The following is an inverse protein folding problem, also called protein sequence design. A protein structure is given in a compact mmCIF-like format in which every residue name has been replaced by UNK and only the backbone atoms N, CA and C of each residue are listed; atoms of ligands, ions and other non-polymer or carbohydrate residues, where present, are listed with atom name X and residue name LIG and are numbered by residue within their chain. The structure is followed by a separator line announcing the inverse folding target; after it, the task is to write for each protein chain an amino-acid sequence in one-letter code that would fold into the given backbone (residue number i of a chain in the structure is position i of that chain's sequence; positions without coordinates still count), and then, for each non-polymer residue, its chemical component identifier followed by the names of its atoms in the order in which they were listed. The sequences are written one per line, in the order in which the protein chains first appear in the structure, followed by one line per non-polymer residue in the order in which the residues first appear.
data_IF_641145422855
#
_entry.id   IF_641145422855
#
_cell.length_a   1.000
_cell.length_b   1.000
_cell.length_c   1.000
_cell.angle_alpha   90.00
_cell.angle_beta   90.00
_cell.angle_gamma   90.00
#
_symmetry.space_group_name_H-M   'P 1'
#
loop_
_entity.id
_entity.type
_entity.pdbx_description
1 polymer ?
#
# COMPACT_ATOMS: atom_id res chain seq x y z
N UNK A 1 -4.34 32.60 -16.29
CA UNK A 1 -4.91 31.27 -16.78
C UNK A 1 -5.17 30.42 -15.68
N UNK A 2 -5.91 29.80 -15.75
CA UNK A 2 -6.76 28.58 -15.10
C UNK A 2 -5.51 27.41 -15.76
N UNK A 3 -5.36 26.77 -14.28
CA UNK A 3 -4.22 25.24 -14.57
C UNK A 3 -5.47 24.61 -15.13
N UNK A 4 -4.57 23.79 -16.67
CA UNK A 4 -5.35 22.78 -17.18
C UNK A 4 -5.66 21.64 -16.14
N UNK A 5 -6.64 21.21 -15.87
CA UNK A 5 -7.55 20.40 -15.37
C UNK A 5 -6.52 19.14 -15.77
N UNK A 6 -5.81 18.27 -15.18
CA UNK A 6 -5.59 17.05 -15.68
C UNK A 6 -6.66 16.03 -15.23
N UNK A 7 -7.34 15.75 -16.34
CA UNK A 7 -7.89 14.45 -15.97
C UNK A 7 -6.88 13.16 -15.29
N UNK A 8 -7.49 12.97 -13.97
CA UNK A 8 -6.91 11.65 -13.46
C UNK A 8 -6.98 10.68 -14.12
N UNK A 9 -6.06 10.35 -14.22
CA UNK A 9 -6.11 8.80 -15.33
C UNK A 9 -6.48 7.25 -14.52
N UNK A 10 -7.44 7.07 -14.85
CA UNK A 10 -7.89 5.53 -14.19
C UNK A 10 -6.63 4.46 -14.26
N UNK A 11 -6.42 3.64 -13.28
CA UNK A 11 -5.75 2.62 -13.36
C UNK A 11 -6.36 2.07 -15.20
N UNK A 12 -5.14 1.04 -15.53
CA UNK A 12 -5.66 -0.31 -16.72
C UNK A 12 -5.81 -1.37 -15.92
N UNK A 13 -6.95 -2.39 -15.94
CA UNK A 13 -7.04 -3.98 -15.21
C UNK A 13 -5.93 -4.62 -16.06
N UNK A 14 -5.20 -5.40 -14.75
CA UNK A 14 -4.59 -6.25 -14.98
C UNK A 14 -3.04 -5.70 -15.35
N UNK A 15 -2.82 -4.86 -14.67
CA UNK A 15 -1.79 -4.19 -14.94
C UNK A 15 -1.06 -4.02 -13.49
N UNK A 16 0.66 -3.97 -14.15
CA UNK A 16 1.39 -3.76 -12.94
C UNK A 16 1.89 -2.41 -13.12
N UNK A 17 1.79 -1.78 -12.22
CA UNK A 17 2.67 0.02 -11.36
C UNK A 17 3.67 -0.54 -10.43
N UNK A 18 4.52 0.54 -10.89
CA UNK A 18 5.44 0.88 -9.64
C UNK A 18 5.13 2.24 -9.27
N UNK A 19 4.91 1.50 -7.86
CA UNK A 19 4.83 2.54 -7.03
C UNK A 19 5.97 3.55 -6.29
N UNK A 20 6.24 4.97 -5.85
CA UNK A 20 6.98 5.74 -5.59
C UNK A 20 6.36 6.47 -4.49
N UNK A 21 6.63 6.37 -3.50
CA UNK A 21 6.43 7.49 -2.10
C UNK A 21 7.23 7.91 -1.41
N UNK A 22 7.15 9.38 -1.24
CA UNK A 22 8.49 10.13 -0.53
C UNK A 22 8.80 9.42 0.69
N UNK A 23 9.67 9.18 1.44
CA UNK A 23 10.17 9.05 2.90
C UNK A 23 10.52 10.33 2.88
N UNK A 24 12.01 11.07 2.42
CA UNK A 24 12.95 12.36 2.68
C UNK A 24 14.03 12.49 1.90
N UNK A 25 14.16 13.21 2.33
CA UNK A 25 15.80 14.14 1.19
C UNK A 25 16.97 13.79 2.24
N UNK A 26 17.69 13.05 1.66
CA UNK A 26 18.96 12.57 2.65
C UNK A 26 20.07 13.31 1.31
N UNK A 27 21.19 14.06 2.13
CA UNK A 27 22.03 14.68 0.93
C UNK A 27 21.81 15.10 -0.25
N UNK A 28 20.72 15.97 -0.35
CA UNK A 28 19.78 17.12 -1.05
C UNK A 28 19.17 15.67 -2.31
N UNK A 29 19.05 14.07 -2.11
CA UNK A 29 18.31 13.42 -3.05
C UNK A 29 17.12 13.05 -2.12
N UNK A 30 16.08 12.83 -3.10
CA UNK A 30 14.68 12.69 -2.43
C UNK A 30 14.91 11.17 -2.87
N UNK A 31 14.56 10.33 -1.41
CA UNK A 31 13.96 9.26 -1.04
C UNK A 31 12.98 8.27 -0.78
N UNK A 32 12.50 7.18 -1.52
CA UNK A 32 11.39 6.99 -1.87
C UNK A 32 10.89 5.82 -1.35
N UNK A 33 10.12 5.08 -0.75
CA UNK A 33 9.75 3.75 -0.60
C UNK A 33 9.05 3.16 -2.24
N UNK A 34 9.64 2.24 -2.32
CA UNK A 34 9.05 1.28 -3.25
C UNK A 34 7.92 0.15 -3.36
N UNK A 35 7.41 0.00 -3.99
CA UNK A 35 6.13 -1.11 -4.25
C UNK A 35 6.10 -1.26 -5.56
N UNK A 36 5.32 -2.38 -6.02
CA UNK A 36 4.79 -2.66 -6.63
C UNK A 36 3.03 -3.06 -6.75
N UNK A 37 2.42 -2.27 -7.45
CA UNK A 37 0.61 -1.63 -7.34
C UNK A 37 0.06 -2.90 -8.63
N UNK A 38 -0.66 -3.70 -8.42
CA UNK A 38 -1.40 -4.97 -9.49
C UNK A 38 -2.90 -4.55 -9.35
N UNK A 39 -3.37 -3.82 -10.70
CA UNK A 39 -5.08 -4.11 -10.85
C UNK A 39 -5.23 -5.59 -10.95
N UNK A 40 -6.65 -5.27 -10.43
CA UNK A 40 -7.63 -6.81 -11.07
C UNK A 40 -8.49 -5.87 -12.09
N UNK A 41 -9.80 -7.08 -11.56
CA UNK A 41 -10.74 -6.51 -12.29
C UNK A 41 -11.92 -5.07 -11.83
N UNK A 42 -11.59 -5.11 -10.75
CA UNK A 42 -12.07 -3.87 -10.06
C UNK A 42 -11.55 -2.67 -9.58
N UNK A 43 -10.99 -2.08 -10.67
CA UNK A 43 -10.13 -0.86 -10.85
C UNK A 43 -10.91 0.07 -10.15
N UNK A 44 -10.23 1.18 -8.72
CA UNK A 44 -8.86 1.22 -8.95
C UNK A 44 -8.31 0.35 -7.87
N UNK A 45 -9.12 -0.84 -7.23
CA UNK A 45 -8.99 -1.69 -6.44
C UNK A 45 -7.87 -2.29 -6.79
N UNK A 46 -6.58 -3.31 -5.81
CA UNK A 46 -5.62 -3.65 -6.64
C UNK A 46 -4.80 -4.70 -5.13
N UNK A 47 -4.13 -5.02 -5.13
CA UNK A 47 -2.92 -5.69 -4.42
C UNK A 47 -1.64 -5.30 -4.53
N UNK A 48 -0.76 -4.56 -3.31
CA UNK A 48 0.16 -3.75 -3.59
C UNK A 48 1.30 -4.56 -2.89
N UNK A 49 2.27 -4.94 -3.62
CA UNK A 49 3.50 -5.62 -3.14
C UNK A 49 4.59 -5.08 -2.68
N UNK A 50 5.66 -5.24 -1.16
CA UNK A 50 6.52 -4.10 -1.24
C UNK A 50 6.84 -5.27 0.11
N UNK A 51 8.30 -4.53 0.60
CA UNK A 51 8.95 -5.20 1.78
C UNK A 51 9.16 -3.89 2.65
N UNK A 52 8.81 -4.30 3.87
CA UNK A 52 8.56 -3.07 4.71
C UNK A 52 9.00 -3.17 6.27
N UNK A 53 9.46 -2.81 6.77
CA UNK A 53 10.02 -3.16 8.46
C UNK A 53 8.91 -1.98 9.42
N UNK A 54 7.84 -1.94 8.93
CA UNK A 54 6.56 -1.61 9.47
C UNK A 54 6.10 -1.74 10.93
N UNK A 55 6.25 -1.23 12.17
CA UNK A 55 6.29 -1.98 13.20
C UNK A 55 7.19 -3.13 13.63
N UNK A 56 8.76 -2.86 12.78
CA UNK A 56 9.71 -3.61 13.22
C UNK A 56 11.29 -2.44 13.52
N UNK A 57 12.21 -2.90 13.98
CA UNK A 57 13.33 -2.01 13.64
C UNK A 57 14.13 -1.98 11.91
N UNK A 58 14.48 -0.33 12.66
CA UNK A 58 15.18 -0.11 10.83
C UNK A 58 15.54 -1.14 10.45
N UNK A 59 15.32 -0.98 8.98
CA UNK A 59 15.47 -2.21 8.14
C UNK A 59 15.27 -3.18 7.89
N UNK A 60 14.82 -3.78 9.06
CA UNK A 60 14.31 -5.10 9.09
C UNK A 60 13.15 -5.48 8.35
N UNK A 61 13.35 -5.48 7.59
CA UNK A 61 12.13 -5.65 6.04
C UNK A 61 11.54 -7.15 6.34
N UNK A 62 10.12 -7.02 5.82
CA UNK A 62 9.50 -8.08 6.13
C UNK A 62 8.52 -7.81 4.85
N UNK A 63 8.07 -9.07 3.86
CA UNK A 63 7.43 -8.85 2.68
C UNK A 63 6.02 -8.99 3.18
N UNK A 64 5.16 -7.60 2.69
CA UNK A 64 3.84 -7.25 2.92
C UNK A 64 3.11 -7.26 1.37
N UNK A 65 1.83 -8.15 1.64
CA UNK A 65 1.15 -8.46 0.43
C UNK A 65 -0.72 -7.63 0.77
N UNK A 66 -1.00 -6.39 0.14
CA UNK A 66 -2.27 -5.55 0.81
C UNK A 66 -3.31 -5.18 0.13
N UNK A 67 -4.21 -5.33 0.33
CA UNK A 67 -5.37 -4.71 -0.99
C UNK A 67 -5.31 -3.66 -0.69
N UNK A 68 -5.29 -2.61 -1.70
CA UNK A 68 -5.53 -1.13 -1.86
C UNK A 68 -7.23 -1.05 -2.33
N UNK A 69 -7.86 -0.31 -2.10
CA UNK A 69 -9.23 0.39 -2.70
C UNK A 69 -8.47 1.21 -3.69
N UNK A 70 -7.48 2.31 -3.44
CA UNK A 70 -6.86 3.21 -4.59
C UNK A 70 -5.49 3.32 -3.72
N UNK A 71 -4.55 3.48 -4.83
CA UNK A 71 -2.89 3.60 -4.48
C UNK A 71 -3.25 5.43 -4.36
N UNK A 72 -4.01 6.17 -4.93
CA UNK A 72 -3.47 7.34 -4.72
C UNK A 72 -4.24 8.16 -3.81
N UNK A 73 -5.24 7.06 -3.45
CA UNK A 73 -5.25 8.03 -1.67
C UNK A 73 -4.19 7.98 -0.93
N UNK A 74 -3.03 7.37 -0.66
CA UNK A 74 -1.64 7.81 -0.34
C UNK A 74 -1.21 9.21 -0.11
N UNK A 75 -1.49 9.85 0.97
CA UNK A 75 -0.75 11.36 1.48
C UNK A 75 0.76 11.00 0.18
N UNK A 76 1.48 10.14 1.07
CA UNK A 76 2.77 10.36 0.44
C UNK A 76 3.21 9.60 -0.56
N UNK A 77 2.04 8.95 -1.55
CA UNK A 77 2.40 8.84 -2.88
C UNK A 77 2.96 10.11 -3.71
N UNK A 78 3.96 9.83 -4.52
CA UNK A 78 4.46 10.75 -5.12
C UNK A 78 4.18 10.72 -6.96
N UNK A 79 4.16 8.85 -7.14
CA UNK A 79 4.20 8.57 -8.68
C UNK A 79 3.75 7.11 -8.45
N UNK A 80 2.57 6.62 -9.28
CA UNK A 80 1.87 5.22 -9.44
C UNK A 80 2.29 5.46 -11.46
N UNK A 81 3.32 4.17 -11.54
CA UNK A 81 3.51 4.25 -12.43
C UNK A 81 3.34 3.29 -13.24
N UNK A 82 2.75 2.90 -15.15
CA UNK A 82 2.76 1.66 -15.82
C UNK A 82 3.98 0.88 -15.77
N UNK A 83 4.12 -0.15 -16.14
CA UNK A 83 5.07 -1.24 -16.76
C UNK A 83 4.67 -1.78 -17.63
N UNK A 84 3.94 -2.91 -17.46
CA UNK A 84 3.65 -4.08 -18.21
C UNK A 84 1.51 -4.89 -17.89
N UNK A 85 1.70 -5.60 -18.52
CA UNK A 85 0.45 -6.33 -18.06
C UNK A 85 0.72 -7.30 -16.77
N UNK A 86 0.06 -7.54 -16.45
CA UNK A 86 0.35 -8.78 -14.66
C UNK A 86 -0.20 -9.75 -15.14
N UNK A 87 0.79 -10.88 -14.58
CA UNK A 87 0.09 -11.92 -14.43
C UNK A 87 -0.51 -12.09 -13.23
N UNK A 88 -1.15 -13.64 -12.59
CA UNK A 88 -2.63 -13.71 -11.20
C UNK A 88 -1.74 -13.12 -10.23
N UNK A 89 -2.14 -12.80 -9.00
CA UNK A 89 -1.57 -12.13 -8.10
C UNK A 89 -1.19 -13.56 -7.21
N UNK A 90 -1.32 -14.81 -7.37
CA UNK A 90 -0.94 -15.87 -6.81
C UNK A 90 0.61 -15.83 -7.90
N UNK A 91 0.51 -15.86 -8.56
CA UNK A 91 2.00 -15.97 -9.46
C UNK A 91 3.15 -15.34 -9.10
N UNK A 92 2.50 -13.78 -9.04
CA UNK A 92 3.39 -12.83 -8.32
C UNK A 92 3.63 -13.15 -6.57
N UNK A 93 2.95 -13.35 -5.61
CA UNK A 93 3.26 -13.80 -4.55
C UNK A 93 4.31 -15.07 -4.71
N UNK A 94 4.13 -15.84 -5.73
CA UNK A 94 4.90 -17.34 -5.88
C UNK A 94 6.57 -17.05 -5.68
N UNK A 95 6.55 -16.01 -7.00
CA UNK A 95 7.88 -15.60 -7.36
C UNK A 95 8.55 -14.91 -6.32
N UNK A 96 7.46 -13.90 -5.75
CA UNK A 96 8.17 -12.75 -4.98
C UNK A 96 8.61 -14.16 -3.17
N UNK A 97 8.28 -15.15 -3.09
CA UNK A 97 8.42 -15.75 -1.92
C UNK A 97 9.89 -16.30 -2.05
N UNK A 98 10.04 -16.65 -3.15
CA UNK A 98 11.64 -17.20 -3.76
C UNK A 98 12.77 -15.97 -3.42
N UNK A 99 12.25 -14.66 -3.00
CA UNK A 99 13.36 -13.73 -3.06
C UNK A 99 13.88 -13.62 -1.64
N UNK A 100 15.33 -13.94 -1.23
CA UNK A 100 16.05 -14.27 0.00
C UNK A 100 15.91 -12.63 0.86
N UNK A 101 15.04 -12.22 0.67
CA UNK A 101 14.70 -10.94 1.48
C UNK A 101 15.73 -11.16 2.99
N UNK A 102 16.48 -10.47 3.73
CA UNK A 102 17.24 -10.24 4.54
C UNK A 102 18.16 -11.30 4.62
N UNK A 103 18.41 -12.41 3.15
CA UNK A 103 19.77 -13.18 3.65
C UNK A 103 21.29 -11.91 2.89
N UNK A 104 21.92 -11.73 3.66
CA UNK A 104 23.47 -11.39 3.51
C UNK A 104 23.75 -11.79 2.26
N UNK A 105 23.83 -13.36 1.94
CA UNK A 105 24.63 -13.67 1.16
C UNK A 105 24.31 -13.88 -0.38
N UNK A 106 22.56 -13.17 -0.22
CA UNK A 106 21.62 -12.98 -1.76
C UNK A 106 21.69 -11.75 -2.01
N UNK A 107 22.44 -10.82 -1.60
CA UNK A 107 22.40 -9.44 -1.85
C UNK A 107 22.84 -9.19 -3.58
N UNK A 108 22.06 -8.21 -4.21
CA UNK A 108 22.20 -8.50 -5.67
C UNK A 108 23.82 -7.80 -6.28
N UNK A 109 24.06 -7.98 -6.84
CA UNK A 109 25.77 -7.73 -7.38
C UNK A 109 24.98 -6.28 -7.56
N UNK A 110 25.90 -5.18 -6.90
CA UNK A 110 26.07 -3.92 -6.90
C UNK A 110 25.33 -3.08 -6.08
N UNK A 111 24.46 -3.89 -4.99
CA UNK A 111 23.77 -3.26 -3.68
C UNK A 111 24.61 -3.76 -2.94
N UNK A 112 24.16 -2.98 -1.40
CA UNK A 112 25.49 -3.09 -0.18
C UNK A 112 24.42 -3.49 0.81
N UNK A 113 22.92 -3.78 1.13
CA UNK A 113 21.88 -4.59 1.90
C UNK A 113 20.88 -4.30 1.09
N UNK A 114 19.71 -5.32 2.09
CA UNK A 114 18.60 -5.11 1.17
C UNK A 114 17.50 -3.82 1.57
N UNK A 115 16.90 -3.09 0.51
CA UNK A 115 16.08 -2.48 0.41
C UNK A 115 14.65 -2.57 0.17
N UNK A 116 13.61 -1.56 0.49
CA UNK A 116 12.43 -1.98 -0.62
C UNK A 116 12.54 -1.95 -2.07
N UNK A 117 13.50 -0.93 -2.24
CA UNK A 117 13.99 -0.63 -3.94
C UNK A 117 14.45 -2.25 -4.24
N UNK A 118 15.47 -2.53 -3.99
CA UNK A 118 16.08 -3.54 -3.94
C UNK A 118 15.39 -5.07 -4.53
N UNK A 119 14.68 -5.38 -2.71
CA UNK A 119 13.52 -6.52 -3.55
C UNK A 119 12.51 -5.55 -4.56
N UNK A 120 11.83 -4.98 -4.35
CA UNK A 120 11.31 -4.44 -5.97
C UNK A 120 12.07 -4.82 -7.22
N UNK A 121 13.20 -4.49 -7.60
CA UNK A 121 13.97 -4.60 -8.74
C UNK A 121 14.36 -6.36 -8.69
N UNK A 122 14.73 -7.25 -7.79
CA UNK A 122 14.73 -8.80 -7.63
C UNK A 122 13.05 -9.51 -7.98
N UNK A 123 12.11 -8.82 -7.84
CA UNK A 123 10.76 -9.29 -8.16
C UNK A 123 10.32 -8.92 -9.22
N UNK A 124 11.09 -8.01 -9.85
CA UNK A 124 10.88 -8.03 -11.42
C UNK A 124 11.51 -8.43 -12.41
N UNK A 125 13.12 -8.55 -11.46
CA UNK A 125 13.54 -9.89 -12.36
C UNK A 125 13.68 -11.10 -12.04
N UNK A 126 12.29 -11.43 -10.92
CA UNK A 126 12.07 -12.62 -11.04
C UNK A 126 10.74 -12.89 -12.07
N UNK A 127 9.75 -11.97 -12.17
CA UNK A 127 8.89 -12.17 -13.30
C UNK A 127 9.07 -12.22 -14.21
N UNK A 128 10.47 -11.50 -14.52
CA UNK A 128 10.52 -11.21 -16.19
C UNK A 128 11.73 -12.88 -16.10
N UNK A 129 12.32 -13.31 -15.43
CA UNK A 129 13.15 -14.44 -15.61
C UNK A 129 12.34 -15.51 -15.88
N UNK A 130 11.28 -15.97 -15.20
CA UNK A 130 9.98 -16.49 -15.70
C UNK A 130 8.90 -16.30 -16.37
N UNK A 131 9.63 -15.53 -17.06
CA UNK A 131 8.36 -15.09 -18.53
C UNK A 131 7.09 -14.61 -18.71
N UNK A 132 6.87 -14.76 -17.29
CA UNK A 132 5.63 -13.64 -17.07
C UNK A 132 5.37 -12.43 -17.18
N UNK A 133 6.24 -11.93 -17.28
CA UNK A 133 6.23 -10.02 -17.47
C UNK A 133 7.04 -9.61 -19.00
N UNK A 134 6.68 -8.88 -19.92
CA UNK A 134 7.64 -8.34 -20.67
C UNK A 134 7.90 -7.11 -20.19
N UNK A 135 9.03 -6.35 -20.04
CA UNK A 135 9.54 -5.12 -18.83
C UNK A 135 9.59 -4.18 -20.48
N UNK A 136 9.50 -3.04 -20.21
CA UNK A 136 9.35 -1.87 -21.02
C UNK A 136 11.30 -1.86 -21.55
N UNK A 137 12.14 -2.17 -20.59
CA UNK A 137 13.37 -1.42 -20.41
C UNK A 137 13.88 -2.49 -19.52
N UNK A 138 15.28 -2.02 -19.43
CA UNK A 138 15.75 -2.78 -18.33
C UNK A 138 15.60 -2.43 -17.32
N UNK A 139 16.05 -3.21 -15.95
CA UNK A 139 15.52 -2.67 -14.32
C UNK A 139 16.10 -1.46 -13.60
N UNK A 140 17.10 -1.39 -14.21
CA UNK A 140 18.24 -0.19 -14.35
C UNK A 140 17.74 1.26 -14.63
N UNK A 141 17.25 0.85 -15.86
CA UNK A 141 16.58 2.25 -16.95
C UNK A 141 15.06 2.18 -16.16
N UNK A 142 14.19 1.59 -15.61
CA UNK A 142 13.25 1.64 -15.36
C UNK A 142 13.38 2.62 -13.90
N UNK A 143 14.38 2.19 -13.27
CA UNK A 143 14.83 2.93 -11.76
C UNK A 143 14.97 4.32 -12.35
N UNK A 144 16.30 4.08 -12.84
CA UNK A 144 16.16 5.41 -12.97
C UNK A 144 14.88 6.68 -13.63
N UNK A 145 14.14 6.09 -14.83
CA UNK A 145 13.52 6.96 -14.71
C UNK A 145 12.23 7.16 -14.06
N UNK A 146 11.85 6.39 -13.11
CA UNK A 146 11.26 6.14 -12.22
C UNK A 146 11.17 7.38 -10.85
N UNK A 147 12.57 7.09 -10.51
CA UNK A 147 13.12 8.29 -9.39
C UNK A 147 12.65 9.47 -10.06
N UNK A 148 13.38 10.16 -12.01
CA UNK A 148 13.70 11.18 -11.99
C UNK A 148 11.91 11.28 -12.32
N UNK A 149 10.81 10.61 -12.59
CA UNK A 149 9.41 10.79 -12.91
C UNK A 149 8.82 11.19 -11.64
N UNK A 150 9.35 10.58 -10.23
CA UNK A 150 8.96 11.04 -9.13
C UNK A 150 9.48 12.12 -8.81
N UNK A 151 10.79 12.26 -8.80
CA UNK A 151 11.56 14.03 -8.46
C UNK A 151 10.78 15.02 -8.78
N UNK A 152 10.62 14.56 -10.47
CA UNK A 152 9.64 15.77 -11.33
C UNK A 152 8.44 16.05 -10.90
N UNK A 153 7.35 15.32 -10.51
CA UNK A 153 6.04 15.60 -10.06
C UNK A 153 6.17 16.29 -8.55
N UNK A 154 7.17 15.43 -7.55
CA UNK A 154 7.34 16.29 -6.35
C UNK A 154 7.39 17.48 -6.27
N UNK A 155 8.85 18.03 -6.99
CA UNK A 155 9.04 19.79 -7.69
C UNK A 155 7.92 20.28 -7.85
N UNK A 156 6.69 19.74 -8.49
CA UNK A 156 5.44 20.40 -9.17
C UNK A 156 4.31 19.96 -7.77
N UNK A 157 4.93 19.74 -6.98
CA UNK A 157 3.86 19.74 -5.89
C UNK A 157 2.56 18.71 -5.95
N UNK A 158 2.41 17.84 -7.10
CA UNK A 158 2.07 16.93 -7.74
C UNK A 158 1.75 15.39 -7.54
N UNK A 159 1.00 14.64 -7.09
CA UNK A 159 1.07 13.26 -7.36
C UNK A 159 0.47 12.81 -8.55
N UNK A 160 0.62 11.83 -9.41
CA UNK A 160 0.03 11.03 -10.63
C UNK A 160 0.33 9.96 -10.57
N UNK A 161 -1.33 8.75 -11.09
CA UNK A 161 -1.14 7.85 -11.99
C UNK A 161 -0.96 8.39 -13.18
N UNK A 162 0.13 7.77 -13.91
CA UNK A 162 0.73 7.89 -15.72
C UNK A 162 0.72 6.22 -16.37
N UNK A 163 -0.45 6.69 -17.12
CA UNK A 163 -0.77 5.09 -17.70
C UNK A 163 0.09 4.70 -19.18
N UNK A 164 0.84 5.76 -19.42
CA UNK A 164 1.46 5.85 -20.82
C UNK A 164 3.14 5.71 -20.08
N UNK A 165 3.48 4.68 -21.10
CA UNK A 165 5.19 4.51 -20.71
C UNK A 165 5.83 5.39 -21.24
N UNK A 166 5.34 6.57 -22.06
CA UNK A 166 6.19 7.95 -21.96
C UNK A 166 7.55 8.22 -20.88
N UNK A 167 6.74 8.06 -19.80
CA UNK A 167 7.78 8.44 -18.61
C UNK A 167 9.13 7.03 -18.83
N UNK A 168 9.07 6.26 -19.20
CA UNK A 168 10.44 5.56 -19.14
C UNK A 168 11.43 5.97 -20.86
N UNK A 169 10.36 6.83 -21.55
CA UNK A 169 11.02 7.36 -22.56
C UNK A 169 12.21 8.22 -22.51
N UNK A 170 13.25 8.48 -22.89
CA UNK A 170 14.11 9.53 -22.66
C UNK A 170 13.39 10.81 -22.97
N UNK A 171 13.68 11.86 -22.81
CA UNK A 171 13.23 13.18 -22.86
C UNK A 171 13.57 13.30 -23.99
N UNK A 172 12.71 13.82 -25.05
CA UNK A 172 12.75 14.39 -26.75
C UNK A 172 13.91 15.25 -26.26
N UNK A 173 15.04 14.84 -26.88
CA UNK A 173 16.34 15.76 -26.68
C UNK A 173 16.04 17.54 -26.69
N UNK A 174 16.15 18.16 -26.19
CA UNK A 174 16.11 19.63 -26.46
C UNK A 174 17.85 20.24 -26.23
N UNK A 175 17.71 20.27 -27.64
CA UNK A 175 18.77 20.77 -27.87
C UNK A 175 19.34 22.26 -27.44
N UNK A 176 20.27 22.20 -26.15
CA UNK A 176 20.60 23.16 -25.30
C UNK A 176 20.15 23.08 -24.11
N UNK A 177 20.71 22.17 -22.93
CA UNK A 177 21.69 22.77 -21.77
C UNK A 177 21.87 21.70 -20.88
N UNK A 178 23.52 21.03 -21.12
CA UNK A 178 24.23 19.95 -20.24
C UNK A 178 24.04 20.61 -18.47
N UNK A 179 23.12 20.44 -17.92
CA UNK A 179 23.04 19.96 -16.40
C UNK A 179 23.41 18.10 -16.59
N UNK A 180 24.49 18.24 -16.04
CA UNK A 180 25.37 17.00 -15.85
C UNK A 180 24.23 15.49 -14.84
N UNK A 181 24.14 15.16 -15.65
CA UNK A 181 23.07 14.02 -15.25
C UNK A 181 23.79 12.97 -14.09
N UNK A 182 23.29 13.81 -12.61
CA UNK A 182 22.95 12.96 -11.19
C UNK A 182 23.40 11.47 -11.62
N UNK A 183 24.49 10.99 -11.39
CA UNK A 183 24.56 10.05 -11.24
C UNK A 183 24.02 9.08 -9.92
N UNK A 184 22.65 8.70 -10.03
CA UNK A 184 22.05 7.58 -9.06
C UNK A 184 23.00 6.10 -9.49
N UNK A 185 24.22 6.69 -8.59
CA UNK A 185 24.73 5.16 -7.71
C UNK A 185 24.32 5.03 -6.55
N UNK A 186 24.82 3.51 -6.18
CA UNK A 186 24.80 2.80 -5.16
C UNK A 186 25.21 4.17 -4.11
N UNK A 187 24.68 5.13 -3.90
CA UNK A 187 25.37 5.93 -2.50
C UNK A 187 24.59 4.80 -1.39
N UNK A 188 25.80 4.35 -0.48
CA UNK A 188 25.78 4.33 0.93
C UNK A 188 24.55 4.33 1.60
N UNK A 189 24.01 3.96 2.26
CA UNK A 189 22.78 4.63 3.44
C UNK A 189 24.45 5.31 4.33
N UNK A 190 24.15 6.09 4.34
CA UNK A 190 24.88 6.82 5.82
C UNK A 190 24.14 6.81 6.96
N UNK A 191 24.26 4.92 7.30
CA UNK A 191 23.98 4.68 8.70
C UNK A 191 25.55 3.90 9.03
N UNK A 192 26.75 4.60 8.78
CA UNK A 192 28.12 4.80 9.41
C UNK A 192 27.68 5.21 10.65
N UNK A 193 27.52 4.53 11.19
CA UNK A 193 27.49 4.25 13.05
C UNK A 193 29.13 4.18 12.84
N UNK A 194 29.82 5.36 12.88
CA UNK A 194 31.36 5.19 12.77
C UNK A 194 31.83 4.77 14.08
N UNK A 195 32.15 3.58 14.21
CA UNK A 195 32.61 2.31 15.60
C UNK A 195 33.86 3.75 15.62
N UNK A 196 34.18 4.39 15.67
CA UNK A 196 34.92 5.45 16.50
C UNK A 196 35.07 5.15 18.07
N UNK A 197 35.90 4.22 18.05
CA UNK A 197 36.24 4.32 20.18
C UNK A 197 36.86 5.54 20.43
N UNK A 198 35.62 6.28 21.27
CA UNK A 198 36.09 7.75 21.40
C UNK A 198 34.28 7.76 22.63
N UNK A 199 35.08 7.68 23.87
CA UNK A 199 34.34 8.13 24.93
C UNK A 199 33.44 9.50 25.02
N UNK A 200 31.97 9.39 25.32
CA UNK A 200 31.39 10.35 25.87
C UNK A 200 30.72 11.57 25.11
N UNK A 201 29.32 11.55 25.76
CA UNK A 201 27.99 12.26 25.24
C UNK A 201 27.06 11.88 24.96
N UNK A 202 25.89 11.87 25.04
CA UNK A 202 24.79 11.37 24.68
C UNK A 202 23.83 12.52 24.13
N UNK A 203 23.82 12.22 22.63
CA UNK A 203 22.82 13.11 22.13
C UNK A 203 21.75 12.14 21.27
N UNK A 204 20.70 11.29 21.83
CA UNK A 204 20.13 10.32 20.43
C UNK A 204 19.26 10.88 19.13
N UNK A 205 20.15 10.60 18.00
CA UNK A 205 20.09 10.44 16.89
C UNK A 205 18.66 10.02 16.75
N UNK A 206 17.90 10.58 16.58
CA UNK A 206 16.44 10.31 16.23
C UNK A 206 16.39 9.50 15.03
N UNK A 207 16.49 8.35 15.07
CA UNK A 207 16.08 7.22 13.50
C UNK A 207 14.39 7.83 13.48
N UNK A 208 14.26 8.48 12.06
CA UNK A 208 13.07 8.42 11.61
C UNK A 208 13.05 7.11 10.82
N UNK A 209 12.34 6.21 10.95
CA UNK A 209 11.85 4.82 10.06
C UNK A 209 11.13 5.21 8.89
N UNK A 210 10.28 4.87 7.95
CA UNK A 210 9.13 5.17 6.95
C UNK A 210 8.20 5.30 7.53
N UNK A 211 7.60 6.34 7.67
CA UNK A 211 6.61 6.89 8.53
C UNK A 211 5.24 5.14 7.73
N UNK A 212 4.49 4.47 8.54
CA UNK A 212 3.77 3.76 8.69
C UNK A 212 2.91 4.27 7.50
N UNK A 213 2.62 3.50 6.15
CA UNK A 213 1.36 3.76 4.97
C UNK A 213 0.40 3.80 5.83
N UNK A 214 -0.58 5.07 5.86
CA UNK A 214 -1.78 5.59 6.06
C UNK A 214 -2.84 5.57 4.69
N UNK A 215 -3.21 3.76 4.33
CA UNK A 215 -4.40 3.63 3.34
C UNK A 215 -4.70 2.93 4.12
N UNK A 216 -6.04 3.36 3.96
CA UNK A 216 -7.34 3.09 4.60
C UNK A 216 -7.54 1.41 4.39
N UNK A 217 -7.22 0.61 5.07
CA UNK A 217 -6.95 -0.55 5.19
C UNK A 217 -8.94 -1.08 5.39
N UNK A 218 -8.86 -1.61 4.58
CA UNK A 218 -10.57 -2.20 4.53
C UNK A 218 -10.99 -3.22 5.22
N UNK A 219 -11.06 -3.26 6.51
CA UNK A 219 -11.10 -4.34 7.59
C UNK A 219 -12.73 -5.19 6.89
N UNK A 220 -12.63 -6.76 6.49
CA UNK A 220 -14.03 -7.16 7.02
C UNK A 220 -14.44 -7.17 7.92
N UNK A 221 -15.72 -6.88 8.34
CA UNK A 221 -16.43 -6.69 9.66
C UNK A 221 -16.66 -7.89 10.16
N UNK A 222 -15.73 -8.38 11.30
CA UNK A 222 -15.82 -9.40 11.98
C UNK A 222 -16.32 -9.61 13.61
N UNK A 223 -17.55 -9.56 14.17
CA UNK A 223 -18.01 -9.54 15.07
C UNK A 223 -16.64 -10.58 16.21
N UNK A 224 -16.95 -9.52 17.35
CA UNK A 224 -15.70 -9.67 18.50
C UNK A 224 -16.66 -10.54 19.95
N UNK A 225 -15.67 -11.74 20.36
CA UNK A 225 -15.93 -11.17 21.78
C UNK A 225 -14.30 -11.58 22.06
N UNK A 226 -13.65 -11.17 23.68
CA UNK A 226 -14.37 -11.27 24.76
C UNK A 226 -12.82 -11.12 25.87
N UNK A 227 -12.55 -10.14 26.74
CA UNK A 227 -11.61 -9.62 27.39
C UNK A 227 -10.50 -10.67 27.92
N UNK A 228 -9.35 -10.17 28.19
CA UNK A 228 -8.38 -10.33 29.37
C UNK A 228 -7.46 -9.34 29.57
N UNK A 229 -7.52 -8.44 30.63
CA UNK A 229 -6.60 -7.25 30.82
C UNK A 229 -5.11 -8.10 31.55
N UNK A 230 -3.97 -7.74 31.18
CA UNK A 230 -2.76 -7.69 32.12
C UNK A 230 -1.97 -6.43 31.80
N UNK A 231 -2.09 -5.77 33.04
CA UNK A 231 -1.06 -4.34 33.60
C UNK A 231 0.06 -4.26 33.00
N UNK A 232 0.29 -3.22 31.78
CA UNK A 232 1.44 -2.87 31.73
C UNK A 232 1.23 -1.03 31.42
N UNK A 233 2.90 -0.70 31.92
CA UNK A 233 2.74 1.14 32.21
C UNK A 233 1.89 1.73 31.18
N UNK A 234 1.81 2.94 31.95
CA UNK A 234 1.32 4.26 30.89
C UNK A 234 2.32 4.95 29.66
N UNK A 235 1.40 4.61 28.45
CA UNK A 235 2.59 5.19 27.45
C UNK A 235 1.53 6.66 27.50
N UNK A 236 2.62 7.98 27.26
CA UNK A 236 1.36 8.78 26.93
C UNK A 236 1.01 8.97 25.16
N UNK A 237 -0.27 9.12 25.34
CA UNK A 237 -1.29 9.54 24.13
C UNK A 237 -1.25 10.61 23.77
N UNK A 238 -0.96 10.56 22.43
CA UNK A 238 -0.94 12.74 21.33
C UNK A 238 -2.43 12.68 21.76
N UNK A 239 -2.95 13.49 22.47
CA UNK A 239 -4.04 14.31 22.62
C UNK A 239 -4.72 14.42 20.92
N UNK A 240 -5.99 13.79 21.16
CA UNK A 240 -7.31 14.09 19.85
C UNK A 240 -7.14 15.70 19.34
N UNK A 241 -6.83 15.47 18.08
CA UNK A 241 -7.80 16.87 16.86
C UNK A 241 -8.70 16.97 17.09
N UNK A 242 -9.07 17.95 17.69
CA UNK A 242 -10.71 18.22 18.23
C UNK A 242 -11.43 18.16 16.31
N UNK A 243 -12.43 17.28 16.08
CA UNK A 243 -12.98 17.20 15.09
C UNK A 243 -14.46 17.64 15.40
N UNK A 244 -14.75 18.98 15.16
CA UNK A 244 -16.35 19.19 15.12
C UNK A 244 -17.13 18.18 14.73
N UNK A 245 -17.91 17.63 15.65
CA UNK A 245 -19.20 16.60 15.54
C UNK A 245 -20.36 17.36 15.33
N UNK A 246 -20.62 17.54 14.02
CA UNK A 246 -22.28 17.89 13.86
C UNK A 246 -23.11 16.40 14.55
N UNK A 247 -23.74 17.01 15.37
CA UNK A 247 -24.45 16.37 16.37
C UNK A 247 -25.95 15.87 14.80
N UNK A 248 -26.67 14.54 14.42
CA UNK A 248 -27.57 14.44 13.71
C UNK A 248 -28.41 14.90 15.02
N UNK A 249 -29.58 15.55 14.41
CA UNK A 249 -30.70 15.92 15.89
C UNK A 249 -30.94 14.45 16.04
N UNK A 250 -31.72 13.90 17.43
CA UNK A 250 -32.10 12.72 17.51
C UNK A 250 -33.71 12.96 17.86
N UNK A 251 -34.65 12.58 16.64
CA UNK A 251 -35.87 12.41 16.89
C UNK A 251 -36.22 11.50 18.18
N UNK A 252 -37.04 11.86 18.96
CA UNK A 252 -37.87 11.47 20.40
C UNK A 252 -38.82 10.62 19.63
N UNK A 253 -39.15 9.47 20.19
CA UNK A 253 -39.93 8.50 19.46
C UNK A 253 -41.46 9.23 21.15
N UNK A 254 -42.33 9.42 20.68
CA UNK A 254 -43.73 9.72 21.38
C UNK A 254 -44.24 9.16 22.07
N UNK A 255 -44.05 8.27 23.32
CA UNK A 255 -45.03 7.29 24.47
C UNK A 255 -46.30 7.51 22.98
N UNK A 256 -46.70 6.40 23.16
CA UNK A 256 -47.97 5.78 22.80
C UNK A 256 -48.68 4.75 23.91
N UNK A 257 -49.99 5.72 24.34
CA UNK A 257 -50.80 5.20 25.09
C UNK A 257 -51.26 4.15 25.33
N UNK A 258 -51.46 3.19 25.94
CA UNK A 258 -52.04 2.00 25.52
C UNK A 258 -53.32 2.11 26.10
N UNK A 259 -54.43 2.17 25.57
CA UNK A 259 -55.81 1.81 25.47
C UNK A 259 -55.95 0.56 25.46
N UNK A 260 -56.68 -0.48 26.66
CA UNK A 260 -57.32 -1.49 27.00
C UNK A 260 -58.50 -0.96 25.93
N UNK A 261 -59.44 -2.05 25.47
CA UNK A 261 -60.31 -2.40 25.88
C UNK A 261 -61.12 -3.09 24.69
N UNK A 262 -61.73 -4.06 24.86
CA UNK A 262 -62.95 -5.29 24.41
C UNK A 262 -62.44 -6.91 23.85
N UNK A 263 -62.50 -7.61 24.87
CA UNK A 263 -62.78 -8.69 24.75
C UNK A 263 -64.25 -8.79 23.75
N UNK A 264 -64.19 -9.72 22.62
CA UNK A 264 -65.35 -10.70 22.26
C UNK A 264 -64.31 -11.81 21.83
N UNK A 265 -65.18 -13.09 23.17
CA UNK A 265 -65.08 -14.31 22.19
C UNK A 265 -65.64 -15.00 20.96
N UNK A 266 -65.16 -15.65 20.13
CA UNK A 266 -65.49 -16.75 19.54
C UNK A 266 -64.91 -18.07 19.31
N UNK A 267 -65.66 -19.06 19.38
CA UNK A 267 -64.63 -20.25 19.58
C UNK A 267 -64.20 -21.20 18.25
N UNK A 268 -63.71 -22.19 18.66
CA UNK A 268 -63.05 -22.99 17.96
C UNK A 268 -64.02 -24.08 16.90
N UNK A 269 -63.19 -24.09 15.56
CA UNK A 269 -63.89 -25.36 15.16
C UNK A 269 -62.45 -25.91 14.35
N UNK A 270 -62.94 -27.72 15.31
CA UNK A 270 -61.41 -28.54 14.98
C UNK A 270 -62.10 -29.68 13.48
N UNK A 271 -61.01 -29.83 12.93
CA UNK A 271 -61.25 -31.06 11.88
C UNK A 271 -59.63 -30.99 11.30
N UNK A 272 -58.73 -31.76 12.16
CA UNK A 272 -59.16 -33.31 11.95
C UNK A 272 -57.80 -33.72 10.72
N UNK A 273 -57.03 -34.20 10.82
CA UNK A 273 -56.22 -35.66 9.64
C UNK A 273 -55.49 -35.08 8.26
N UNK A 274 -54.48 -35.58 7.94
CA UNK A 274 -53.81 -36.74 8.48
C UNK A 274 -52.52 -36.56 7.36
N UNK A 275 -51.06 -37.50 8.00
CA UNK A 275 -50.34 -38.23 7.69
C UNK A 275 -49.98 -37.80 5.80
N UNK A 276 -48.69 -37.35 5.26
CA UNK A 276 -47.89 -38.63 5.05
C UNK A 276 -46.34 -38.38 4.89
N UNK A 277 -45.70 -39.38 5.76
CA UNK A 277 -44.02 -39.57 5.05
C UNK A 277 -44.34 -40.59 3.92
N UNK A 278 -43.13 -40.03 2.62
CA UNK A 278 -42.75 -40.99 1.92
C UNK A 278 -40.91 -41.05 2.15
N UNK A 279 -40.92 -42.07 2.10
CA UNK A 279 -39.02 -42.26 1.88
C UNK A 279 -39.39 -42.82 0.70
N UNK A 280 -38.06 -42.52 -0.24
CA UNK A 280 -37.79 -43.22 -1.13
C UNK A 280 -36.00 -43.43 -0.73
N UNK A 281 -35.53 -44.47 -0.97
CA UNK A 281 -34.32 -44.73 -1.48
C UNK A 281 -33.96 -45.64 -2.80
N UNK A 282 -32.87 -45.78 -3.42
CA UNK A 282 -32.02 -46.22 -4.72
C UNK A 282 -31.94 -45.26 -5.97
N UNK A 283 -31.38 -45.23 -6.55
CA UNK A 283 -30.28 -46.24 -6.89
C UNK A 283 -28.95 -45.66 -6.83
#
# INVERSE_FOLDING_TARGET
MPRPETKESTPHPYTVYITLQYLRTINEQNKYHWGLYVTENRVPEGTLFHATDRGRRALDLYVEFRTVSDPMRSKTMTACLVLCRAPSIDTIKSIAAQIPLMDPRHIPRGEVQWTCRVWVKELLSGLQRHQVIKLPGTIENIEHHAVRAADTLRDQGATRLINELQWILPPPQAMGNKTPVRYYGPSPMDTEVEYGGGRRHGYGGRYYGPSPMETEVHHPVMHRPGAVEVRRERYYEPSPMETETHAPEMHRPRAVEVRRDHYHEQRPTAGDRTYQYVNAVRR
#
